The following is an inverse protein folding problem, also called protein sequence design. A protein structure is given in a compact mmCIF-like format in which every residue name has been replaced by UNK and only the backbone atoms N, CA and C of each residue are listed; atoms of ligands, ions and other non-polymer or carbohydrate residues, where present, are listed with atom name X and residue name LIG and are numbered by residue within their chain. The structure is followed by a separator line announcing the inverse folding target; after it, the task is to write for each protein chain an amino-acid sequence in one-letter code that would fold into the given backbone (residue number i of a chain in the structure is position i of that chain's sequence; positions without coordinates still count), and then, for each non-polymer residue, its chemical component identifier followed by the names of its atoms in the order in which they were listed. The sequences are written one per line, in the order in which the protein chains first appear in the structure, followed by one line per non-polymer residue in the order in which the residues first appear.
data_IF_942789687422
#
_entry.id   IF_942789687422
#
_cell.length_a   1.000
_cell.length_b   1.000
_cell.length_c   1.000
_cell.angle_alpha   90.00
_cell.angle_beta   90.00
_cell.angle_gamma   90.00
#
_symmetry.space_group_name_H-M   'P 1'
#
loop_
_entity.id
_entity.type
_entity.pdbx_description
1 polymer ?
#
# COMPACT_ATOMS: atom_id res chain seq x y z
N UNK A 1 18.54 45.12 6.07
CA UNK A 1 19.26 44.01 6.12
C UNK A 1 18.54 43.18 5.22
N UNK A 2 18.38 42.50 4.11
CA UNK A 2 17.75 41.76 3.70
C UNK A 2 18.81 40.56 3.51
N UNK A 3 18.41 39.33 4.11
CA UNK A 3 19.23 38.07 3.81
C UNK A 3 19.29 37.65 2.26
N UNK A 4 20.73 37.47 1.56
CA UNK A 4 20.23 36.99 0.32
C UNK A 4 19.87 35.68 0.42
N UNK A 5 19.20 35.23 -0.76
CA UNK A 5 18.31 33.97 -1.34
C UNK A 5 18.84 32.98 -1.18
N UNK A 6 19.20 31.91 -0.07
CA UNK A 6 19.59 30.62 0.49
C UNK A 6 18.94 30.01 -0.86
N UNK A 7 20.02 30.00 -1.87
CA UNK A 7 19.61 28.67 -2.75
C UNK A 7 20.15 27.85 -2.31
N UNK A 8 19.21 26.70 -1.87
CA UNK A 8 19.33 25.35 -1.24
C UNK A 8 19.76 24.49 -2.74
N UNK A 9 20.69 23.97 -2.91
CA UNK A 9 21.26 22.94 -3.99
C UNK A 9 20.45 21.58 -3.64
N UNK A 10 19.34 21.11 -4.61
CA UNK A 10 19.02 19.83 -4.20
C UNK A 10 19.45 18.44 -4.68
N UNK A 11 20.83 18.63 -4.92
CA UNK A 11 22.11 17.62 -4.68
C UNK A 11 22.50 17.35 -3.07
N UNK A 12 22.76 15.73 -3.47
CA UNK A 12 23.28 15.64 -2.13
C UNK A 12 24.98 16.17 -2.25
N UNK A 13 25.28 16.54 -1.25
CA UNK A 13 26.48 17.46 -0.45
C UNK A 13 27.84 16.82 -1.15
N UNK A 14 27.54 15.01 -1.06
CA UNK A 14 28.80 14.21 -2.02
C UNK A 14 28.17 13.81 -3.08
N UNK A 15 28.40 14.03 -4.47
CA UNK A 15 28.02 13.75 -5.60
C UNK A 15 28.12 12.12 -5.56
N UNK A 16 29.58 11.62 -4.71
CA UNK A 16 29.72 10.26 -5.01
C UNK A 16 28.40 9.31 -4.35
N UNK A 17 27.84 9.85 -3.31
CA UNK A 17 27.12 9.35 -2.92
C UNK A 17 25.83 8.96 -3.72
N UNK A 18 25.46 9.63 -5.46
CA UNK A 18 24.77 8.95 -6.38
C UNK A 18 25.52 8.31 -7.15
N UNK A 19 25.50 6.83 -7.59
CA UNK A 19 25.91 5.70 -7.78
C UNK A 19 25.07 6.22 -9.49
N UNK A 20 25.63 6.63 -10.73
CA UNK A 20 25.44 7.13 -11.50
C UNK A 20 25.34 8.41 -12.20
N UNK A 21 25.94 9.42 -11.42
CA UNK A 21 25.79 10.85 -11.46
C UNK A 21 26.20 11.21 -13.27
N UNK A 22 25.40 11.70 -13.86
CA UNK A 22 25.39 11.88 -15.43
C UNK A 22 23.93 10.87 -16.08
N UNK A 23 23.46 10.02 -15.25
CA UNK A 23 21.64 9.35 -15.94
C UNK A 23 20.66 9.87 -14.26
N UNK A 24 21.39 10.41 -13.62
CA UNK A 24 20.37 10.41 -12.46
C UNK A 24 19.39 11.77 -12.99
N UNK A 25 17.96 11.49 -12.75
CA UNK A 25 17.16 12.47 -13.31
C UNK A 25 16.62 13.58 -12.60
N UNK A 26 17.13 13.71 -11.45
CA UNK A 26 17.09 15.07 -10.47
C UNK A 26 17.11 16.10 -11.63
N UNK A 27 18.24 16.20 -12.37
CA UNK A 27 18.44 17.87 -13.24
C UNK A 27 17.28 17.88 -14.40
N UNK A 28 16.77 16.77 -14.63
CA UNK A 28 15.95 16.91 -15.76
C UNK A 28 14.16 17.61 -15.31
N UNK A 29 13.87 17.21 -13.87
CA UNK A 29 12.88 17.19 -13.06
C UNK A 29 12.96 18.62 -12.54
N UNK A 30 14.11 19.22 -12.24
CA UNK A 30 14.44 20.20 -11.47
C UNK A 30 14.07 21.27 -12.92
N UNK A 31 14.92 20.85 -14.25
CA UNK A 31 15.04 21.42 -15.20
C UNK A 31 13.93 21.70 -15.94
N UNK A 32 12.67 20.71 -15.52
CA UNK A 32 11.38 20.73 -16.24
C UNK A 32 11.39 20.26 -17.33
N UNK A 33 12.30 19.52 -17.81
CA UNK A 33 12.93 18.63 -18.75
C UNK A 33 12.49 16.91 -18.61
N UNK A 34 11.36 16.66 -17.94
CA UNK A 34 11.15 15.37 -17.51
C UNK A 34 10.58 14.81 -18.78
N UNK A 35 11.48 14.41 -19.41
CA UNK A 35 10.66 12.96 -20.38
C UNK A 35 10.00 12.11 -19.65
N UNK A 36 8.81 11.15 -20.86
CA UNK A 36 8.14 10.27 -20.20
C UNK A 36 8.54 8.81 -19.55
N UNK A 37 8.86 9.18 -18.62
CA UNK A 37 9.01 7.88 -17.56
C UNK A 37 9.45 8.39 -15.97
N UNK A 38 8.11 8.93 -15.86
CA UNK A 38 7.53 9.05 -14.37
C UNK A 38 7.06 7.70 -13.90
N UNK A 39 7.58 7.50 -13.08
CA UNK A 39 7.30 6.27 -11.98
C UNK A 39 5.50 6.16 -12.24
N UNK A 40 4.71 5.31 -12.21
CA UNK A 40 3.21 5.19 -12.07
C UNK A 40 2.89 5.03 -10.82
N UNK A 41 2.41 5.81 -9.97
CA UNK A 41 1.72 5.56 -8.86
C UNK A 41 0.52 4.16 -9.16
N UNK A 42 0.53 3.29 -8.75
CA UNK A 42 -0.50 2.58 -8.72
C UNK A 42 -2.06 3.45 -8.20
N UNK A 43 -2.80 2.79 -8.80
CA UNK A 43 -4.28 3.35 -8.42
C UNK A 43 -4.89 2.53 -7.59
N UNK A 44 -5.62 2.72 -6.50
CA UNK A 44 -6.38 2.23 -5.44
C UNK A 44 -7.71 1.72 -6.32
N UNK A 45 -7.76 0.85 -7.68
CA UNK A 45 -8.74 0.65 -8.68
C UNK A 45 -9.31 -0.72 -8.22
N UNK A 46 -9.07 -1.09 -7.43
CA UNK A 46 -9.89 -2.44 -7.19
C UNK A 46 -10.11 -3.12 -5.50
N UNK A 47 -10.39 -1.75 -4.72
CA UNK A 47 -10.62 -1.88 -3.42
C UNK A 47 -12.42 -2.44 -3.60
N UNK A 48 -12.81 -3.32 -2.35
CA UNK A 48 -14.21 -3.24 -2.14
C UNK A 48 -14.53 -2.07 -1.41
N UNK A 49 -16.05 -2.15 -1.91
CA UNK A 49 -16.51 -0.57 -1.40
C UNK A 49 -16.85 -0.78 0.47
N UNK A 50 -16.11 0.96 0.99
CA UNK A 50 -16.37 0.28 2.26
C UNK A 50 -18.18 1.13 2.81
N UNK A 51 -18.54 0.48 3.53
CA UNK A 51 -19.90 0.80 4.18
C UNK A 51 -19.40 0.78 5.83
N UNK A 52 -20.57 1.30 6.29
CA UNK A 52 -20.58 1.77 7.72
C UNK A 52 -20.69 0.56 8.62
N UNK A 53 -21.09 -0.23 8.24
CA UNK A 53 -21.47 -1.64 8.87
C UNK A 53 -20.40 -2.34 9.38
N UNK A 54 -19.35 -2.23 8.39
CA UNK A 54 -17.99 -2.53 8.61
C UNK A 54 -17.05 -2.24 9.24
N UNK A 55 -17.60 -0.57 9.95
CA UNK A 55 -16.80 -0.36 11.04
C UNK A 55 -16.69 -0.54 12.15
N UNK A 56 -17.06 -1.74 12.93
CA UNK A 56 -16.92 -2.68 14.50
C UNK A 56 -16.12 -3.28 13.74
N UNK A 57 -16.07 -4.09 12.68
CA UNK A 57 -14.86 -5.52 12.55
C UNK A 57 -13.55 -4.33 12.32
N UNK A 58 -13.72 -3.33 11.36
CA UNK A 58 -12.40 -2.51 11.41
C UNK A 58 -12.01 -1.83 12.43
N UNK A 59 -12.84 -1.60 13.82
CA UNK A 59 -12.05 -0.80 14.77
C UNK A 59 -11.37 -2.42 15.46
N UNK A 60 -12.42 -2.85 15.80
CA UNK A 60 -11.73 -4.29 16.19
C UNK A 60 -10.49 -5.24 15.72
N UNK A 61 -10.15 -5.14 14.38
CA UNK A 61 -8.78 -5.44 13.86
C UNK A 61 -8.00 -3.96 13.56
N UNK A 62 -8.23 -3.26 14.27
CA UNK A 62 -7.28 -2.44 14.61
C UNK A 62 -6.87 -1.34 13.41
N UNK A 63 -7.62 -1.61 12.29
CA UNK A 63 -7.45 -0.90 10.56
C UNK A 63 -8.34 0.16 10.64
N UNK A 64 -9.46 0.54 11.75
CA UNK A 64 -10.01 1.38 11.33
C UNK A 64 -9.11 2.94 11.01
N UNK A 65 -8.19 2.92 11.17
CA UNK A 65 -6.98 3.99 11.43
C UNK A 65 -6.49 4.33 10.05
N UNK A 66 -6.60 3.47 9.48
CA UNK A 66 -6.14 3.21 7.62
C UNK A 66 -7.54 3.94 6.86
N UNK A 67 -8.24 3.96 6.77
CA UNK A 67 -9.37 4.47 6.26
C UNK A 67 -8.87 5.95 5.50
N UNK A 68 -8.38 6.66 6.08
CA UNK A 68 -7.58 8.36 5.65
C UNK A 68 -6.70 7.77 4.83
N UNK A 69 -5.96 6.54 4.71
CA UNK A 69 -5.09 6.13 3.61
C UNK A 69 -5.60 5.61 2.01
N UNK A 70 -6.65 5.42 2.38
CA UNK A 70 -7.88 5.07 1.29
C UNK A 70 -7.91 6.09 0.01
N UNK A 71 -8.56 7.19 0.35
CA UNK A 71 -8.34 8.12 -0.91
C UNK A 71 -7.46 9.35 -1.00
N UNK A 72 -6.51 9.23 -0.85
CA UNK A 72 -5.30 9.53 -0.78
C UNK A 72 -4.12 9.38 -2.01
N UNK A 73 -4.47 10.70 -2.97
CA UNK A 73 -3.97 10.55 -4.13
C UNK A 73 -2.43 11.01 -3.87
N UNK A 74 -1.46 9.91 -4.57
CA UNK A 74 -0.25 10.08 -4.62
C UNK A 74 0.33 11.02 -6.20
N UNK A 75 1.16 11.77 -5.82
CA UNK A 75 1.75 12.60 -6.70
C UNK A 75 3.05 12.08 -7.52
N UNK A 76 2.81 11.64 -8.63
CA UNK A 76 3.92 10.64 -9.24
C UNK A 76 5.35 11.77 -8.94
N UNK A 77 5.02 12.66 -9.13
CA UNK A 77 6.28 13.65 -9.59
C UNK A 77 6.64 13.69 -8.41
N UNK A 78 6.44 13.79 -7.07
CA UNK A 78 6.99 13.86 -5.67
C UNK A 78 7.52 12.98 -5.25
N UNK A 79 6.62 11.28 -5.65
CA UNK A 79 7.27 10.22 -5.32
C UNK A 79 8.67 9.84 -6.02
N UNK A 80 8.88 10.10 -7.30
CA UNK A 80 9.80 9.71 -8.09
C UNK A 80 10.97 10.08 -7.54
N UNK A 81 11.41 11.33 -7.04
CA UNK A 81 12.41 11.71 -6.66
C UNK A 81 12.79 10.97 -5.25
N UNK A 82 11.77 10.83 -4.39
CA UNK A 82 12.12 9.80 -3.02
C UNK A 82 12.43 8.48 -3.12
N UNK A 83 11.98 7.80 -4.51
CA UNK A 83 12.41 6.60 -4.63
C UNK A 83 13.66 6.47 -5.65
N UNK A 84 13.82 7.51 -5.72
CA UNK A 84 15.57 7.04 -7.22
C UNK A 84 16.25 7.70 -5.31
N UNK A 85 16.12 8.27 -4.51
CA UNK A 85 17.36 8.29 -3.27
C UNK A 85 16.86 7.10 -2.61
N UNK A 86 16.07 6.16 -2.47
CA UNK A 86 16.01 4.93 -1.43
C UNK A 86 17.30 4.06 -1.66
N UNK A 87 17.68 3.84 -0.60
CA UNK A 87 18.77 2.48 -0.36
C UNK A 87 18.55 1.18 0.53
N UNK A 88 17.67 0.22 -0.51
CA UNK A 88 17.03 -0.97 0.06
C UNK A 88 18.19 -1.60 0.75
N UNK A 89 19.30 -1.36 0.73
CA UNK A 89 20.23 -1.94 1.88
C UNK A 89 20.45 -1.36 3.30
N UNK A 90 20.26 -0.36 3.49
CA UNK A 90 20.20 0.49 4.53
C UNK A 90 18.38 0.88 4.90
N UNK A 91 17.83 0.45 4.23
CA UNK A 91 16.66 1.03 4.58
C UNK A 91 16.30 2.42 5.08
N UNK A 92 17.00 3.46 3.95
CA UNK A 92 17.07 4.97 4.23
C UNK A 92 17.12 5.79 2.74
N UNK A 93 16.46 6.96 3.16
CA UNK A 93 16.78 8.07 1.66
C UNK A 93 17.83 8.67 1.94
N UNK A 94 18.67 8.85 1.25
CA UNK A 94 19.79 9.89 0.63
C UNK A 94 19.51 11.17 0.25
N UNK A 95 19.11 11.92 1.34
CA UNK A 95 18.61 13.72 0.89
C UNK A 95 19.93 14.81 0.79
N UNK A 96 19.83 16.11 0.22
CA UNK A 96 20.71 16.79 -0.20
C UNK A 96 20.98 17.24 1.46
N UNK A 97 20.11 16.94 2.47
CA UNK A 97 20.80 17.55 3.85
C UNK A 97 21.08 16.21 4.67
N UNK A 98 21.47 14.64 4.37
CA UNK A 98 21.41 14.27 4.62
C UNK A 98 21.32 12.66 4.99
N UNK A 99 21.10 11.38 5.46
CA UNK A 99 20.43 10.26 5.27
C UNK A 99 19.56 10.43 6.46
N UNK A 100 17.85 9.97 5.73
CA UNK A 100 16.67 9.90 6.90
C UNK A 100 16.48 8.15 6.74
N UNK A 101 16.19 7.86 7.96
CA UNK A 101 15.93 6.50 8.25
C UNK A 101 14.43 6.27 8.51
N UNK A 102 13.71 5.75 7.91
CA UNK A 102 11.95 5.63 8.22
C UNK A 102 12.29 4.81 9.48
N UNK A 103 11.76 5.39 10.94
CA UNK A 103 11.59 4.55 12.07
C UNK A 103 10.20 3.56 12.17
N UNK A 104 9.89 2.54 12.97
CA UNK A 104 8.58 2.27 13.19
C UNK A 104 7.49 3.10 13.55
N UNK A 105 8.11 4.17 14.32
CA UNK A 105 7.59 5.17 14.80
C UNK A 105 6.67 6.06 13.71
N UNK A 106 7.80 6.36 13.14
CA UNK A 106 7.27 7.22 11.67
C UNK A 106 5.77 6.53 10.86
N UNK A 107 6.08 4.89 10.91
CA UNK A 107 5.64 4.04 10.12
C UNK A 107 3.76 4.07 11.06
N UNK A 108 3.87 3.91 12.29
CA UNK A 108 2.73 3.97 12.78
C UNK A 108 2.05 5.42 12.94
N UNK A 109 2.69 6.44 12.92
CA UNK A 109 2.16 8.02 13.00
C UNK A 109 0.95 8.41 11.53
N UNK A 110 2.23 7.64 10.59
CA UNK A 110 1.87 8.06 9.29
C UNK A 110 0.49 6.86 9.25
N UNK A 111 0.38 5.83 9.35
CA UNK A 111 -0.71 4.61 9.24
C UNK A 111 -1.73 4.96 10.44
N UNK A 112 -1.11 4.53 11.34
CA UNK A 112 -2.29 4.65 13.04
C UNK A 112 -2.72 2.96 12.85
N UNK A 113 -1.50 2.34 12.57
CA UNK A 113 -1.54 0.83 12.96
C UNK A 113 -0.77 0.68 14.05
N UNK A 114 -0.66 0.11 15.01
CA UNK A 114 -0.26 -0.41 16.04
C UNK A 114 0.70 -1.81 15.32
N UNK A 115 2.15 -1.55 16.44
CA UNK A 115 3.10 -1.59 16.30
C UNK A 115 3.49 -2.96 17.16
N UNK A 116 2.88 -2.97 18.34
CA UNK A 116 2.81 -4.07 19.19
C UNK A 116 1.79 -4.55 19.33
N UNK A 117 2.10 -6.28 18.91
CA UNK A 117 1.63 -7.09 19.27
C UNK A 117 2.02 -8.63 18.83
N UNK A 118 1.14 -9.89 18.92
CA UNK A 118 1.69 -10.93 18.16
C UNK A 118 1.94 -11.31 16.70
N UNK A 119 3.19 -12.00 16.10
CA UNK A 119 3.05 -11.83 14.73
C UNK A 119 2.02 -13.01 14.23
N UNK A 120 0.77 -12.44 13.14
CA UNK A 120 0.18 -13.13 12.44
C UNK A 120 0.81 -14.44 11.23
N UNK A 121 0.88 -15.54 11.60
CA UNK A 121 1.20 -16.41 10.88
C UNK A 121 0.74 -17.62 10.28
N UNK A 122 -0.15 -17.85 9.54
CA UNK A 122 -1.17 -18.55 8.72
C UNK A 122 -0.05 -19.81 7.61
N UNK A 123 0.00 -20.66 7.93
CA UNK A 123 0.08 -21.50 7.02
C UNK A 123 -0.86 -22.46 6.53
N UNK A 124 -1.61 -22.53 5.46
CA UNK A 124 -3.11 -22.57 4.74
C UNK A 124 -2.71 -23.98 4.00
N UNK A 125 -2.96 -25.10 4.59
CA UNK A 125 -2.72 -26.08 3.86
C UNK A 125 -3.43 -26.41 2.31
N UNK A 126 -2.77 -26.62 1.28
CA UNK A 126 -4.06 -26.63 -0.55
C UNK A 126 -5.07 -27.52 -0.20
N UNK A 127 -5.55 -28.53 0.58
CA UNK A 127 -6.67 -29.15 0.86
C UNK A 127 -7.61 -28.33 1.43
N UNK A 128 -7.50 -27.41 2.46
CA UNK A 128 -8.40 -26.90 2.97
C UNK A 128 -8.83 -25.36 2.61
N UNK A 129 -8.35 -24.61 1.50
CA UNK A 129 -8.16 -23.12 1.13
C UNK A 129 -9.89 -23.10 0.65
N UNK A 130 -10.63 -24.12 -0.15
CA UNK A 130 -12.12 -24.23 0.12
C UNK A 130 -12.83 -23.84 0.82
N UNK A 131 -12.54 -24.61 1.85
CA UNK A 131 -13.09 -24.57 3.35
C UNK A 131 -12.70 -23.19 4.08
N UNK A 132 -11.69 -22.82 3.98
CA UNK A 132 -10.97 -21.56 4.34
C UNK A 132 -12.14 -20.22 4.00
N UNK A 133 -12.26 -20.49 2.27
CA UNK A 133 -12.54 -19.26 1.56
C UNK A 133 -14.29 -19.43 2.19
N UNK A 134 -14.82 -20.46 1.91
CA UNK A 134 -16.16 -20.82 2.35
C UNK A 134 -16.73 -20.66 3.63
N UNK A 135 -15.64 -20.11 4.65
CA UNK A 135 -15.87 -20.15 5.69
C UNK A 135 -16.02 -18.39 5.81
N UNK A 136 -14.81 -17.59 5.64
CA UNK A 136 -14.40 -16.88 5.57
C UNK A 136 -14.88 -15.59 5.05
N UNK A 137 -15.43 -16.20 3.66
CA UNK A 137 -15.87 -15.26 2.13
C UNK A 137 -17.23 -15.34 2.05
N UNK A 138 -17.66 -16.87 2.45
CA UNK A 138 -18.97 -17.56 1.89
C UNK A 138 -19.11 -18.42 0.50
N UNK A 139 -17.77 -17.71 -0.22
CA UNK A 139 -17.24 -17.95 -1.94
C UNK A 139 -16.08 -18.34 -1.70
N UNK A 140 -16.13 -19.17 -3.06
CA UNK A 140 -14.78 -20.04 -3.56
C UNK A 140 -14.34 -19.01 -4.98
N UNK A 141 -13.10 -18.71 -4.79
CA UNK A 141 -12.59 -17.88 -5.86
C UNK A 141 -12.40 -18.89 -7.11
N UNK A 142 -12.98 -18.61 -8.05
CA UNK A 142 -13.41 -19.52 -9.63
C UNK A 142 -11.55 -19.93 -10.11
N UNK A 143 -10.80 -19.31 -9.72
CA UNK A 143 -9.52 -19.85 -10.14
C UNK A 143 -7.83 -19.11 -9.51
N UNK A 144 -7.28 -19.72 -8.99
CA UNK A 144 -5.95 -19.17 -8.23
C UNK A 144 -4.59 -19.40 -9.57
N UNK A 145 -4.69 -17.70 -10.20
CA UNK A 145 -3.87 -17.37 -11.14
C UNK A 145 -2.14 -17.58 -10.77
N UNK A 146 -2.55 -17.31 -9.71
CA UNK A 146 -1.15 -18.04 -8.77
C UNK A 146 -1.16 -18.86 -7.27
N UNK A 147 -1.66 -19.52 -7.33
CA UNK A 147 -1.61 -20.58 -5.97
C UNK A 147 -2.48 -20.52 -5.04
N UNK A 148 -2.50 -21.53 -4.26
CA UNK A 148 -3.46 -21.29 -3.41
C UNK A 148 -3.15 -20.41 -2.21
N UNK A 149 -4.33 -19.87 -1.90
CA UNK A 149 -3.91 -18.86 -0.43
C UNK A 149 -4.26 -17.15 -1.26
N UNK A 150 -4.32 -18.00 -2.50
CA UNK A 150 -3.93 -15.94 -3.47
C UNK A 150 -5.47 -15.79 -3.95
N UNK A 151 -6.06 -14.74 -4.01
CA UNK A 151 -7.43 -14.32 -4.16
C UNK A 151 -7.06 -12.78 -5.43
N UNK A 152 -8.05 -12.86 -6.74
CA UNK A 152 -7.54 -11.80 -7.38
C UNK A 152 -8.48 -10.54 -6.55
N UNK A 153 -7.58 -9.59 -7.04
CA UNK A 153 -8.36 -8.41 -6.08
C UNK A 153 -9.76 -7.36 -6.90
N UNK A 154 -9.80 -8.25 -8.63
CA UNK A 154 -10.51 -7.54 -9.22
C UNK A 154 -11.84 -8.94 -8.69
N UNK A 155 -11.64 -10.15 -8.21
CA UNK A 155 -12.59 -11.03 -7.68
C UNK A 155 -13.30 -10.46 -6.44
N UNK A 156 -12.12 -10.11 -5.59
CA UNK A 156 -13.15 -9.76 -4.25
C UNK A 156 -13.63 -8.13 -5.07
N UNK A 157 -13.45 -7.20 -5.43
CA UNK A 157 -14.53 -6.31 -5.62
C UNK A 157 -15.88 -6.64 -6.38
N UNK A 158 -15.60 -7.70 -7.54
CA UNK A 158 -16.70 -7.86 -8.08
C UNK A 158 -17.61 -8.39 -7.44
N UNK A 159 -17.31 -9.37 -6.50
CA UNK A 159 -18.17 -10.17 -5.62
C UNK A 159 -18.98 -9.71 -4.42
N UNK A 160 -18.00 -8.56 -3.63
CA UNK A 160 -18.34 -7.85 -2.34
C UNK A 160 -19.00 -6.59 -2.76
N UNK A 161 -18.62 -5.99 -4.18
CA UNK A 161 -19.08 -4.45 -4.26
C UNK A 161 -20.38 -4.07 -4.09
N UNK A 162 -21.30 -4.94 -3.78
CA UNK A 162 -22.86 -4.72 -3.33
C UNK A 162 -23.26 -5.56 -2.50
N UNK A 163 -23.72 -5.04 -0.89
CA UNK A 163 -23.96 -5.43 -0.13
C UNK A 163 -25.79 -5.75 -0.06
N UNK A 164 -26.34 -6.79 -0.43
CA UNK A 164 -27.80 -6.91 0.08
C UNK A 164 -28.46 -5.99 1.24
N UNK A 165 -29.34 -5.38 0.83
CA UNK A 165 -30.10 -4.52 2.06
C UNK A 165 -30.83 -4.97 3.17
N UNK A 166 -30.73 -6.31 3.17
CA UNK A 166 -31.76 -7.09 4.13
C UNK A 166 -30.69 -8.15 4.47
N UNK A 167 -28.75 -8.02 4.36
CA UNK A 167 -28.00 -9.08 5.06
C UNK A 167 -28.17 -9.38 5.92
N UNK A 168 -28.03 -10.79 6.23
CA UNK A 168 -28.05 -11.09 7.86
C UNK A 168 -26.50 -10.88 8.73
N UNK A 169 -26.27 -11.06 9.85
CA UNK A 169 -25.23 -10.30 10.23
C UNK A 169 -23.84 -11.31 9.67
N UNK A 170 -24.16 -12.21 9.60
CA UNK A 170 -23.03 -13.45 8.98
C UNK A 170 -22.79 -13.02 7.13
N UNK A 171 -23.68 -12.50 6.14
CA UNK A 171 -23.09 -11.63 5.16
C UNK A 171 -22.53 -10.70 5.81
N UNK A 172 -22.21 -9.91 6.17
CA UNK A 172 -22.36 -8.26 6.96
C UNK A 172 -20.67 -8.57 7.19
N UNK A 173 -20.35 -9.48 7.90
CA UNK A 173 -19.24 -10.41 8.24
C UNK A 173 -18.44 -10.86 7.14
N UNK A 174 -18.81 -11.70 6.15
CA UNK A 174 -18.32 -11.75 5.08
C UNK A 174 -17.60 -10.85 4.24
N UNK A 175 -18.40 -9.56 3.68
CA UNK A 175 -18.40 -8.71 3.38
C UNK A 175 -17.12 -7.62 3.89
N UNK A 176 -17.06 -7.62 5.43
CA UNK A 176 -16.33 -7.08 6.14
C UNK A 176 -15.04 -7.42 6.05
N UNK A 177 -14.72 -9.01 6.27
CA UNK A 177 -13.49 -9.49 5.52
C UNK A 177 -13.03 -9.20 4.49
N UNK A 178 -13.71 -9.58 3.59
CA UNK A 178 -13.71 -9.18 2.11
C UNK A 178 -13.25 -7.78 1.47
N UNK A 179 -14.11 -6.78 2.47
CA UNK A 179 -12.82 -5.17 2.80
C UNK A 179 -11.73 -5.17 3.68
N UNK A 180 -11.66 -6.03 4.91
CA UNK A 180 -10.28 -5.77 5.11
C UNK A 180 -9.48 -6.72 4.37
N UNK A 181 -9.60 -7.66 3.62
CA UNK A 181 -8.59 -8.42 2.52
C UNK A 181 -8.40 -7.40 1.53
N UNK A 182 -9.35 -6.34 1.37
CA UNK A 182 -8.96 -5.52 -0.07
C UNK A 182 -8.04 -4.24 0.60
N UNK A 183 -7.97 -4.26 1.81
CA UNK A 183 -7.47 -3.13 2.31
C UNK A 183 -5.90 -3.61 2.59
N UNK A 184 -6.04 -4.71 3.13
CA UNK A 184 -4.29 -5.16 3.26
C UNK A 184 -3.54 -5.04 1.86
N UNK A 185 -4.36 -5.77 1.44
CA UNK A 185 -3.53 -6.29 -0.21
C UNK A 185 -3.52 -5.28 -1.11
N UNK A 186 -4.12 -3.97 -1.00
CA UNK A 186 -4.76 -2.60 -1.98
C UNK A 186 -4.14 -1.94 -1.40
N UNK A 187 -3.33 -1.36 -0.01
CA UNK A 187 -3.65 -0.10 0.48
C UNK A 187 -2.06 -0.36 1.50
N UNK A 188 -2.10 -1.67 2.44
CA UNK A 188 -0.95 -1.88 3.32
C UNK A 188 0.25 -2.62 2.68
N UNK A 189 -0.33 -3.76 2.00
CA UNK A 189 0.64 -4.87 1.73
C UNK A 189 0.71 -5.15 0.60
N UNK A 190 0.71 -4.35 -0.77
CA UNK A 190 0.64 -4.62 -1.80
C UNK A 190 1.97 -5.46 -2.68
N UNK A 191 1.60 -6.23 -3.04
CA UNK A 191 2.63 -6.84 -4.04
C UNK A 191 2.54 -6.91 -5.75
N UNK A 192 3.57 -7.10 -5.84
CA UNK A 192 4.47 -6.61 -7.38
C UNK A 192 3.08 -6.41 -8.18
N UNK A 193 2.35 -7.64 -9.01
CA UNK A 193 1.24 -7.11 -9.62
C UNK A 193 0.10 -6.49 -9.16
N UNK A 194 0.28 -6.39 -7.77
CA UNK A 194 -1.01 -6.18 -6.75
C UNK A 194 -2.61 -6.73 -7.60
N UNK A 195 -2.37 -7.12 -8.46
CA UNK A 195 -3.88 -8.06 -8.98
C UNK A 195 -4.17 -8.96 -8.09
N UNK A 196 -3.64 -9.35 -6.65
CA UNK A 196 -3.81 -10.46 -5.72
C UNK A 196 -3.78 -10.11 -4.56
N UNK A 197 -4.43 -10.54 -3.72
CA UNK A 197 -4.30 -10.71 -2.28
C UNK A 197 -3.97 -12.42 -1.64
N UNK A 198 -3.06 -12.52 -0.37
CA UNK A 198 -3.22 -13.43 0.44
C UNK A 198 -4.06 -13.70 1.22
N UNK A 199 -4.85 -14.43 1.93
CA UNK A 199 -5.77 -15.00 2.82
C UNK A 199 -5.37 -15.97 3.58
#
# INVERSE_FOLDING_TARGET
MRLPPVTIDPAPADPVLLRGHGQHRIDSVWANEAGDRTYHVRGKTNLVTYHELYRPYLEAAGLFSVLPLVPMNSDASLITPLVERWRPESSTFHLPFGEVTITLEDVVTLSGLAIDGDAVVVDIPVEEWSTICLRLLGRVPSYVSGGVGVVRTVWLRDEFSHQPGNASQEVTEQFARAYVISLMGGVLFTYRSGATVHL
#
